data_IF_816890599550
#
_entry.id   IF_816890599550
#
_cell.length_a   1.000
_cell.length_b   1.000
_cell.length_c   1.000
_cell.angle_alpha   90.00
_cell.angle_beta   90.00
_cell.angle_gamma   90.00
#
_symmetry.space_group_name_H-M   'P 1'
#
loop_
_entity.id
_entity.type
_entity.pdbx_description
1 polymer ?
#
# COMPACT_ATOMS: atom_id res chain seq x y z
N UNK A 1 23.78 -11.36 8.60
CA UNK A 1 22.75 -11.39 9.08
C UNK A 1 21.69 -12.35 7.96
N UNK A 2 20.36 -13.00 7.93
CA UNK A 2 19.81 -12.90 7.04
C UNK A 2 18.05 -11.56 7.99
N UNK A 3 18.11 -10.97 6.43
CA UNK A 3 16.75 -10.21 6.36
C UNK A 3 16.31 -9.64 5.29
N UNK A 4 14.99 -9.23 5.53
CA UNK A 4 14.12 -9.00 4.78
C UNK A 4 13.52 -7.11 4.45
N UNK A 5 13.53 -7.29 3.33
CA UNK A 5 13.23 -5.83 2.63
C UNK A 5 11.10 -6.05 2.32
N UNK A 6 10.70 -5.66 3.36
CA UNK A 6 8.90 -5.81 3.16
C UNK A 6 8.75 -4.83 2.50
N UNK A 7 7.83 -4.26 1.56
CA UNK A 7 7.04 -3.34 1.29
C UNK A 7 5.45 -3.30 2.00
N UNK A 8 4.86 -1.98 1.86
CA UNK A 8 3.39 -2.15 1.38
C UNK A 8 3.72 -1.90 0.23
N UNK A 9 2.19 -2.45 -0.30
CA UNK A 9 1.69 -2.38 -1.95
C UNK A 9 0.96 -0.51 -2.29
N UNK A 10 -0.23 -0.34 -1.93
CA UNK A 10 -0.70 1.07 -2.29
C UNK A 10 -0.57 2.18 -1.59
N UNK A 11 -0.06 2.72 -2.75
CA UNK A 11 0.67 4.21 -2.55
C UNK A 11 2.52 4.34 -2.44
N UNK A 12 2.96 2.98 -1.98
CA UNK A 12 3.95 2.72 -2.11
C UNK A 12 5.10 2.22 -3.74
N UNK A 13 4.56 0.37 -3.89
CA UNK A 13 4.68 0.35 -5.00
C UNK A 13 4.06 0.23 -5.98
N UNK A 14 2.57 0.42 -5.92
CA UNK A 14 1.83 0.52 -6.84
C UNK A 14 0.94 2.42 -6.63
N UNK A 15 1.09 2.76 -7.26
CA UNK A 15 0.20 4.30 -7.81
C UNK A 15 -1.32 3.98 -7.60
N UNK A 16 -2.02 4.53 -6.17
CA UNK A 16 -3.43 4.36 -6.27
C UNK A 16 -4.20 5.39 -6.95
N UNK A 17 -3.47 6.46 -7.73
CA UNK A 17 -4.28 7.47 -8.41
C UNK A 17 -3.92 7.18 -9.59
N UNK A 18 -3.14 6.12 -10.44
CA UNK A 18 -3.11 5.81 -11.53
C UNK A 18 -4.67 5.35 -12.05
N UNK A 19 -5.18 4.46 -11.01
CA UNK A 19 -6.48 4.20 -11.82
C UNK A 19 -7.73 5.31 -12.12
N UNK A 20 -7.19 6.53 -11.67
CA UNK A 20 -8.63 7.56 -12.15
C UNK A 20 -7.78 8.57 -13.17
N UNK A 21 -6.54 8.54 -13.13
CA UNK A 21 -5.52 8.85 -14.36
C UNK A 21 -5.39 8.45 -15.49
N UNK A 22 -5.49 7.30 -15.28
CA UNK A 22 -6.11 6.97 -16.98
C UNK A 22 -7.49 7.25 -17.35
N UNK A 23 -8.22 7.80 -16.52
CA UNK A 23 -9.68 8.15 -16.97
C UNK A 23 -9.75 10.02 -16.71
N UNK A 24 -9.14 10.50 -16.58
CA UNK A 24 -8.92 11.90 -16.30
C UNK A 24 -9.60 12.73 -17.14
N UNK A 25 -9.87 12.76 -18.41
CA UNK A 25 -10.91 13.21 -19.16
C UNK A 25 -12.00 13.00 -18.95
N UNK A 26 -12.12 11.56 -18.87
CA UNK A 26 -13.37 10.99 -18.71
C UNK A 26 -14.13 12.26 -16.98
N UNK A 27 -13.31 11.57 -16.41
CA UNK A 27 -13.70 12.22 -14.81
C UNK A 27 -13.83 13.73 -14.92
N UNK A 28 -13.25 14.83 -15.77
CA UNK A 28 -13.23 15.87 -15.60
C UNK A 28 -12.76 16.37 -14.88
N UNK A 29 -12.83 18.10 -14.44
CA UNK A 29 -12.25 18.79 -13.59
C UNK A 29 -12.12 18.35 -11.78
N UNK A 30 -12.82 17.44 -11.83
CA UNK A 30 -12.68 17.09 -9.97
C UNK A 30 -11.91 15.89 -9.83
N UNK A 31 -11.19 15.38 -10.61
CA UNK A 31 -10.60 13.86 -11.03
C UNK A 31 -9.51 13.20 -9.93
N UNK A 32 -8.40 14.61 -9.51
CA UNK A 32 -8.09 14.51 -8.16
C UNK A 32 -8.88 14.79 -6.97
N UNK A 33 -9.46 15.47 -6.88
CA UNK A 33 -10.33 15.40 -5.28
C UNK A 33 -11.09 14.07 -5.38
N UNK A 34 -11.47 13.98 -6.21
CA UNK A 34 -12.11 12.48 -6.31
C UNK A 34 -11.63 11.66 -6.00
N UNK A 35 -10.19 10.93 -6.56
CA UNK A 35 -9.20 10.35 -6.26
C UNK A 35 -9.16 10.51 -4.90
N UNK A 36 -8.47 11.68 -4.14
CA UNK A 36 -8.03 11.54 -2.72
C UNK A 36 -9.63 11.35 -2.16
N UNK A 37 -10.55 11.62 -2.38
CA UNK A 37 -12.19 11.10 -1.66
C UNK A 37 -11.38 9.54 -1.35
N UNK A 38 -11.89 8.90 -3.01
CA UNK A 38 -11.79 7.86 -2.92
C UNK A 38 -10.52 6.86 -2.02
N UNK A 39 -9.61 7.31 -1.97
CA UNK A 39 -8.20 6.46 -1.34
C UNK A 39 -8.58 6.83 0.16
N UNK A 40 -8.53 8.09 0.95
CA UNK A 40 -9.18 8.82 1.77
C UNK A 40 -10.37 7.78 2.51
N UNK A 41 -11.37 7.25 1.67
CA UNK A 41 -12.50 6.36 2.31
C UNK A 41 -12.10 5.06 2.33
N UNK A 42 -11.16 4.55 1.72
CA UNK A 42 -10.93 3.00 1.60
C UNK A 42 -9.93 3.23 3.11
N UNK A 43 -9.07 4.22 3.31
CA UNK A 43 -8.29 3.95 4.63
C UNK A 43 -9.10 3.85 6.13
N UNK A 44 -9.91 5.16 5.65
CA UNK A 44 -11.42 5.78 7.09
C UNK A 44 -12.10 4.02 7.24
N UNK A 45 -12.47 3.23 6.30
CA UNK A 45 -13.00 2.22 6.67
C UNK A 45 -12.62 1.52 7.03
N UNK A 46 -11.32 1.24 6.42
CA UNK A 46 -10.10 -0.26 7.30
C UNK A 46 -9.83 0.00 8.90
N UNK A 47 -9.86 1.81 9.36
CA UNK A 47 -9.64 1.92 10.56
C UNK A 47 -10.70 2.22 10.97
N UNK A 48 -12.20 1.96 10.88
CA UNK A 48 -13.20 2.07 11.58
C UNK A 48 -13.94 0.54 11.75
N UNK A 49 -13.53 -0.21 11.07
CA UNK A 49 -13.91 -1.25 11.33
C UNK A 49 -13.15 -2.22 11.75
N UNK A 50 -11.72 -1.88 12.15
CA UNK A 50 -11.13 -2.25 12.96
C UNK A 50 -11.21 -2.10 14.52
N UNK A 51 -11.48 -0.98 14.82
CA UNK A 51 -11.88 0.07 15.80
C UNK A 51 -13.41 -0.69 15.92
N UNK A 52 -14.28 -0.74 15.52
CA UNK A 52 -15.15 -1.58 15.93
C UNK A 52 -15.28 -3.04 15.88
N UNK A 53 -14.03 -4.03 15.80
CA UNK A 53 -14.13 -5.44 15.93
C UNK A 53 -14.67 -6.32 14.92
N UNK A 54 -14.57 -5.46 13.26
CA UNK A 54 -15.47 -5.77 12.31
C UNK A 54 -14.45 -5.79 11.22
N UNK A 55 -14.71 -6.67 10.19
CA UNK A 55 -14.22 -7.24 8.92
C UNK A 55 -14.86 -7.23 7.84
N UNK A 56 -14.36 -6.42 6.43
CA UNK A 56 -14.73 -6.66 5.18
C UNK A 56 -13.33 -6.73 5.11
N UNK A 57 -13.26 -7.59 3.24
CA UNK A 57 -12.55 -7.35 2.70
C UNK A 57 -11.82 -6.19 2.07
N UNK A 58 -10.80 -5.84 1.38
CA UNK A 58 -10.24 -4.31 1.15
C UNK A 58 -11.00 -4.18 -0.39
N UNK A 59 -10.99 -5.00 -1.01
CA UNK A 59 -12.00 -4.73 -1.97
C UNK A 59 -13.27 -4.66 -2.27
N UNK A 60 -14.17 -4.93 -0.92
CA UNK A 60 -15.81 -4.41 -0.99
C UNK A 60 -15.48 -3.18 0.14
N UNK A 61 -14.62 -2.93 0.19
CA UNK A 61 -14.04 -1.60 0.81
C UNK A 61 -13.91 -0.62 -0.02
N UNK A 62 -13.13 -0.89 -1.02
CA UNK A 62 -12.75 -0.39 -2.33
C UNK A 62 -13.99 0.25 -3.09
N UNK A 63 -14.78 -0.63 -3.38
CA UNK A 63 -16.18 -0.24 -4.21
C UNK A 63 -17.00 0.83 -3.30
N UNK A 64 -17.06 0.38 -1.83
CA UNK A 64 -18.13 0.94 -1.00
C UNK A 64 -17.39 2.76 -0.99
N UNK A 65 -15.89 2.78 -0.95
CA UNK A 65 -15.18 4.36 -1.00
C UNK A 65 -15.49 4.83 -2.52
N UNK A 66 -15.37 4.00 -3.68
CA UNK A 66 -16.04 4.47 -5.12
C UNK A 66 -17.44 4.80 -5.08
N UNK A 67 -18.25 4.23 -4.58
CA UNK A 67 -19.64 4.73 -4.17
C UNK A 67 -20.18 5.76 -3.88
N UNK A 68 -19.08 6.32 -2.39
CA UNK A 68 -19.36 7.26 -1.83
C UNK A 68 -18.32 8.58 -2.30
N UNK A 69 -17.58 8.26 -3.40
CA UNK A 69 -17.09 9.22 -4.22
C UNK A 69 -18.04 9.74 -5.07
N UNK A 70 -18.58 8.79 -5.87
CA UNK A 70 -19.25 9.07 -7.13
C UNK A 70 -20.96 9.99 -5.97
N UNK A 71 -21.11 9.56 -4.97
CA UNK A 71 -22.12 10.39 -4.32
C UNK A 71 -21.55 11.92 -4.07
N UNK A 72 -20.15 11.76 -3.69
CA UNK A 72 -19.80 12.94 -3.21
C UNK A 72 -19.41 14.26 -4.54
N UNK A 73 -19.67 13.36 -6.00
CA UNK A 73 -18.83 14.12 -7.34
C UNK A 73 -19.87 13.80 -8.36
N UNK A 74 -20.68 14.54 -8.32
CA UNK A 74 -22.27 13.63 -9.07
C UNK A 74 -21.95 14.31 -10.88
N UNK A 75 -20.52 14.84 -10.73
CA UNK A 75 -20.24 15.52 -11.89
C UNK A 75 -19.25 14.61 -12.63
N UNK A 76 -18.62 13.39 -11.64
CA UNK A 76 -18.13 12.55 -12.25
C UNK A 76 -19.33 11.51 -13.02
N UNK A 77 -19.41 10.92 -14.39
CA UNK A 77 -20.07 9.95 -14.63
C UNK A 77 -19.67 8.90 -14.41
N UNK A 78 -21.07 8.20 -13.21
CA UNK A 78 -21.28 6.70 -12.55
C UNK A 78 -20.99 5.44 -13.81
N UNK A 79 -20.80 5.95 -15.14
CA UNK A 79 -20.60 4.71 -15.85
C UNK A 79 -18.98 4.16 -15.83
N UNK A 80 -18.32 5.60 -15.16
CA UNK A 80 -16.91 5.14 -15.36
C UNK A 80 -16.82 3.71 -14.30
N UNK A 81 -17.43 3.84 -13.44
CA UNK A 81 -17.14 2.73 -12.30
C UNK A 81 -16.78 1.36 -12.67
N UNK A 82 -17.36 0.87 -13.71
CA UNK A 82 -16.23 -0.63 -13.85
C UNK A 82 -15.13 -0.37 -14.31
N UNK A 83 -14.51 0.84 -15.07
CA UNK A 83 -13.49 1.17 -15.60
C UNK A 83 -12.81 1.33 -14.91
N UNK A 84 -12.96 1.97 -13.56
CA UNK A 84 -11.96 2.89 -12.94
C UNK A 84 -11.42 1.14 -11.53
N UNK A 85 -12.89 0.60 -11.28
CA UNK A 85 -12.26 -1.02 -10.95
C UNK A 85 -11.88 -1.64 -11.60
N UNK A 86 -11.45 -1.71 -13.05
CA UNK A 86 -10.53 -3.00 -13.54
C UNK A 86 -9.39 -2.06 -13.55
N UNK A 87 -9.49 -0.74 -13.47
CA UNK A 87 -7.91 -0.08 -13.74
C UNK A 87 -6.87 -0.18 -12.22
N UNK A 88 -8.32 0.15 -11.29
CA UNK A 88 -7.72 0.03 -9.44
C UNK A 88 -7.05 -1.67 -9.42
N UNK A 89 -7.21 -2.99 -10.25
CA UNK A 89 -6.74 -4.43 -9.89
C UNK A 89 -5.34 -4.15 -11.17
N UNK A 90 -5.18 -3.22 -12.05
CA UNK A 90 -4.19 -3.66 -12.66
C UNK A 90 -3.31 -1.84 -12.49
N UNK A 91 -2.94 -1.68 -11.87
CA UNK A 91 -2.16 -0.17 -11.09
C UNK A 91 -1.08 -0.59 -11.52
N UNK A 92 -0.57 1.15 -12.28
CA UNK A 92 0.72 1.06 -12.47
C UNK A 92 1.81 1.18 -11.34
N UNK A 93 3.16 0.39 -11.52
CA UNK A 93 3.69 0.52 -10.27
C UNK A 93 4.38 1.60 -10.73
N UNK A 94 5.04 2.20 -9.26
CA UNK A 94 6.03 3.31 -9.56
C UNK A 94 7.23 3.17 -10.20
N UNK A 95 7.85 3.98 -11.00
CA UNK A 95 8.88 3.67 -12.15
C UNK A 95 9.89 3.08 -11.55
N UNK A 96 10.16 3.23 -9.71
CA UNK A 96 11.71 3.21 -9.31
C UNK A 96 11.54 1.62 -8.99
N UNK A 97 9.99 0.86 -8.68
CA UNK A 97 9.98 -0.44 -7.95
C UNK A 97 10.57 -1.09 -8.50
N UNK A 98 10.13 -1.53 -10.17
CA UNK A 98 10.81 -2.51 -10.78
C UNK A 98 12.43 -2.83 -10.72
N UNK A 99 12.86 -1.53 -10.78
CA UNK A 99 14.51 -1.76 -10.41
C UNK A 99 14.91 -1.99 -9.58
N UNK A 100 14.14 -1.16 -8.13
CA UNK A 100 14.65 -1.48 -6.53
C UNK A 100 14.22 -3.04 -6.34
N UNK A 101 13.52 -3.81 -6.72
CA UNK A 101 12.81 -4.81 -6.27
C UNK A 101 14.06 -6.08 -7.02
N UNK A 102 14.26 -5.53 -8.42
CA UNK A 102 15.51 -6.33 -9.25
C UNK A 102 16.73 -6.47 -8.30
N UNK A 103 17.29 -5.07 -8.27
CA UNK A 103 18.48 -4.82 -7.37
C UNK A 103 18.44 -5.73 -6.33
N UNK A 104 17.61 -5.52 -5.27
CA UNK A 104 17.66 -6.32 -3.76
C UNK A 104 17.99 -7.58 -4.22
N UNK A 105 16.71 -8.26 -5.66
CA UNK A 105 17.50 -10.00 -5.49
C UNK A 105 18.55 -10.29 -6.28
N UNK A 106 18.77 -9.87 -6.76
CA UNK A 106 20.68 -9.76 -7.40
C UNK A 106 21.41 -9.67 -6.31
N UNK A 107 21.55 -8.64 -4.56
CA UNK A 107 21.89 -9.16 -3.97
C UNK A 107 22.21 -10.42 -3.15
N UNK A 108 20.70 -10.84 -2.87
CA UNK A 108 20.30 -12.11 -2.60
C UNK A 108 19.64 -11.39 -1.44
N UNK A 109 18.79 -10.38 -1.25
CA UNK A 109 18.04 -10.21 -0.23
C UNK A 109 16.51 -10.65 -0.55
N UNK A 110 15.64 -10.75 0.44
CA UNK A 110 14.82 -11.04 0.81
C UNK A 110 13.54 -10.33 0.92
N UNK A 111 12.85 -10.62 -0.58
CA UNK A 111 11.86 -9.13 -0.58
C UNK A 111 10.09 -9.30 -0.67
N UNK A 112 9.43 -9.09 -0.08
CA UNK A 112 7.72 -9.27 0.11
C UNK A 112 6.82 -8.25 0.23
N UNK A 113 5.60 -8.20 0.09
CA UNK A 113 4.73 -6.97 0.63
C UNK A 113 4.22 -8.01 1.77
N UNK A 114 3.37 -6.85 2.69
CA UNK A 114 2.30 -6.99 3.38
C UNK A 114 1.71 -6.26 3.09
N UNK A 115 -0.05 -5.78 3.04
CA UNK A 115 -0.64 -5.54 2.53
C UNK A 115 -1.78 -5.52 3.26
N UNK A 116 -2.66 -3.99 3.18
CA UNK A 116 -4.43 -4.23 3.33
C UNK A 116 -4.75 -4.96 2.04
N UNK A 117 -4.31 -5.03 0.77
CA UNK A 117 -5.37 -5.08 -0.18
C UNK A 117 -5.65 -6.96 -0.10
N UNK A 118 -6.69 -7.69 -0.52
CA UNK A 118 -7.02 -8.91 -0.75
C UNK A 118 -6.38 -9.88 -1.23
N UNK A 119 -5.88 -11.03 -0.90
CA UNK A 119 -5.02 -12.18 -2.28
C UNK A 119 -5.01 -12.11 -3.65
N UNK A 120 -6.22 -11.66 -3.76
CA UNK A 120 -6.70 -11.73 -5.55
C UNK A 120 -6.00 -9.94 -6.16
N UNK A 121 -6.61 -8.84 -5.25
CA UNK A 121 -5.57 -7.80 -5.60
C UNK A 121 -4.15 -7.81 -5.75
N UNK A 122 -3.65 -8.26 -4.78
CA UNK A 122 -2.25 -8.07 -4.59
C UNK A 122 -1.72 -8.92 -6.23
N UNK A 123 -2.20 -10.34 -6.08
CA UNK A 123 -2.32 -10.95 -7.36
C UNK A 123 -2.20 -10.48 -8.74
N UNK A 124 -3.01 -9.64 -8.71
CA UNK A 124 -3.47 -9.36 -10.18
C UNK A 124 -2.57 -7.79 -10.30
N UNK A 125 -2.28 -6.97 -9.19
CA UNK A 125 -1.57 -6.12 -9.10
C UNK A 125 0.05 -6.41 -9.23
N UNK A 126 0.59 -7.71 -9.04
CA UNK A 126 1.91 -7.80 -8.92
C UNK A 126 2.11 -8.67 -10.28
N UNK A 127 1.33 -9.34 -10.73
CA UNK A 127 1.46 -9.53 -12.20
C UNK A 127 1.49 -8.40 -13.19
N UNK A 128 0.61 -7.71 -13.23
CA UNK A 128 0.18 -6.28 -13.95
C UNK A 128 1.63 -5.99 -14.26
N UNK A 129 2.21 -5.37 -13.04
CA UNK A 129 3.42 -5.05 -12.69
C UNK A 129 4.49 -5.75 -13.02
N UNK A 130 4.58 -7.44 -13.38
CA UNK A 130 5.79 -7.69 -13.33
C UNK A 130 6.65 -7.37 -12.66
N UNK A 131 6.26 -7.48 -11.75
CA UNK A 131 7.61 -7.86 -10.28
C UNK A 131 7.65 -8.93 -9.85
N UNK A 132 8.93 -9.61 -9.07
CA UNK A 132 9.08 -10.47 -8.55
C UNK A 132 9.36 -10.59 -6.75
N UNK A 133 8.72 -11.28 -6.10
CA UNK A 133 8.61 -11.45 -4.89
C UNK A 133 8.92 -12.61 -4.29
N UNK A 134 9.94 -12.68 -2.97
CA UNK A 134 9.22 -13.87 -2.49
C UNK A 134 8.17 -14.13 -1.69
N UNK A 135 7.51 -13.01 -0.90
CA UNK A 135 6.42 -13.25 -0.35
C UNK A 135 5.21 -12.56 -1.09
N UNK A 136 4.21 -12.72 -0.63
CA UNK A 136 3.08 -11.43 -0.42
C UNK A 136 2.38 -11.92 0.62
N UNK A 137 2.12 -11.03 1.70
CA UNK A 137 0.93 -11.28 2.58
C UNK A 137 -0.10 -9.90 2.66
N UNK A 138 -1.16 -10.87 3.04
CA UNK A 138 -2.53 -9.96 3.25
C UNK A 138 -2.98 -9.78 4.49
N UNK A 139 -3.37 -8.62 4.65
CA UNK A 139 -3.95 -8.71 6.31
C UNK A 139 -5.57 -9.79 6.09
N UNK A 140 -6.12 -10.40 5.31
CA UNK A 140 -7.09 -11.19 5.17
C UNK A 140 -6.79 -12.19 5.90
N UNK A 141 -5.25 -13.20 6.12
CA UNK A 141 -4.78 -13.86 6.83
C UNK A 141 -5.01 -13.48 8.82
N UNK A 142 -5.43 -12.76 9.04
CA UNK A 142 -5.52 -12.12 10.41
C UNK A 142 -6.71 -10.89 10.61
N UNK A 143 -8.01 -11.04 9.34
CA UNK A 143 -9.01 -10.35 9.02
C UNK A 143 -8.87 -8.78 10.43
N UNK A 144 -7.97 -8.11 10.27
CA UNK A 144 -7.89 -6.92 10.98
C UNK A 144 -6.94 -5.57 10.33
N UNK A 145 -7.03 -4.65 10.33
CA UNK A 145 -5.99 -4.09 9.09
C UNK A 145 -4.86 -3.16 10.04
N UNK A 146 -4.25 -2.86 8.82
CA UNK A 146 -2.92 -1.99 9.72
C UNK A 146 -2.97 -0.73 10.32
N UNK A 147 -2.86 -0.38 11.08
CA UNK A 147 -1.46 -0.54 11.85
C UNK A 147 -1.14 -1.33 12.97
N UNK A 148 -2.55 -2.64 12.91
CA UNK A 148 -2.41 -3.41 13.92
C UNK A 148 -1.25 -4.57 14.29
N UNK A 149 -0.21 -4.84 15.08
CA UNK A 149 0.23 -5.27 15.59
C UNK A 149 0.38 -7.05 14.98
N UNK A 150 -0.88 -7.56 14.90
CA UNK A 150 -0.96 -8.83 14.48
C UNK A 150 -0.82 -8.68 13.12
N UNK A 151 -1.13 -7.83 12.16
CA UNK A 151 -0.69 -7.64 10.91
C UNK A 151 0.88 -7.72 10.67
N UNK A 152 1.71 -6.95 11.26
CA UNK A 152 3.31 -7.19 11.20
C UNK A 152 3.58 -8.21 11.43
N UNK A 153 3.21 -8.97 12.78
CA UNK A 153 3.31 -10.35 12.76
C UNK A 153 3.19 -11.67 12.22
N UNK A 154 2.29 -11.05 10.77
CA UNK A 154 2.53 -12.45 9.66
C UNK A 154 4.24 -12.03 8.96
N UNK A 155 4.67 -11.18 8.78
CA UNK A 155 6.09 -11.02 8.70
C UNK A 155 7.01 -12.17 9.62
N UNK A 156 6.64 -11.59 10.62
CA UNK A 156 7.94 -12.47 11.61
C UNK A 156 7.47 -13.68 11.09
N UNK A 157 6.69 -13.99 11.71
CA UNK A 157 5.83 -15.93 11.52
C UNK A 157 6.50 -16.40 10.08
N UNK A 158 5.99 -15.82 9.33
CA UNK A 158 6.33 -16.25 7.69
C UNK A 158 7.91 -16.50 7.73
N UNK A 159 8.65 -15.41 8.02
CA UNK A 159 10.25 -15.64 7.40
C UNK A 159 10.77 -16.51 9.05
N UNK A 160 10.26 -16.56 9.91
CA UNK A 160 11.03 -16.51 10.77
C UNK A 160 12.02 -15.55 11.60
N UNK A 161 11.88 -14.23 11.06
CA UNK A 161 13.22 -13.31 11.76
C UNK A 161 12.57 -12.40 13.18
N UNK A 162 13.40 -12.11 13.70
CA UNK A 162 13.40 -10.64 14.65
C UNK A 162 12.82 -10.15 14.19
N UNK A 163 12.13 -8.66 14.40
CA UNK A 163 11.50 -8.02 13.97
C UNK A 163 12.35 -6.66 13.43
N UNK A 164 13.75 -6.48 14.49
CA UNK A 164 14.87 -5.66 14.03
C UNK A 164 15.60 -6.09 12.70
N UNK A 165 15.48 -7.72 12.47
CA UNK A 165 15.79 -7.99 11.15
C UNK A 165 15.26 -7.48 10.29
N UNK A 166 13.52 -7.09 9.97
CA UNK A 166 12.50 -6.37 8.99
C UNK A 166 12.99 -4.93 8.41
N UNK A 167 13.15 -4.75 7.17
CA UNK A 167 13.03 -3.13 6.89
C UNK A 167 11.85 -2.87 5.69
N UNK A 168 10.83 -2.59 6.60
CA UNK A 168 9.36 -2.20 6.15
C UNK A 168 9.42 -0.76 5.58
N UNK A 169 9.23 -1.07 4.41
CA UNK A 169 8.89 0.10 2.96
C UNK A 169 7.67 0.72 3.04
N UNK A 170 7.29 2.11 3.95
CA UNK A 170 6.28 2.49 2.96
C UNK A 170 5.63 3.68 2.45
N UNK A 171 5.14 4.54 1.62
CA UNK A 171 4.69 6.14 1.63
C UNK A 171 3.51 6.57 3.02
N UNK A 172 3.02 5.51 3.41
CA UNK A 172 1.86 5.96 4.27
C UNK A 172 2.21 5.92 5.48
N UNK A 173 3.15 7.51 6.07
CA UNK A 173 3.07 7.99 7.39
C UNK A 173 2.78 6.85 8.59
N UNK A 174 1.80 6.32 8.60
CA UNK A 174 1.12 5.96 9.51
C UNK A 174 1.39 4.27 9.84
N UNK A 175 1.60 3.70 8.38
CA UNK A 175 1.50 2.31 8.41
C UNK A 175 3.34 2.43 8.77
N UNK A 176 4.26 3.50 8.31
CA UNK A 176 5.51 3.50 8.47
C UNK A 176 5.94 3.30 10.87
N UNK A 177 4.72 4.41 11.20
CA UNK A 177 4.99 4.28 12.46
C UNK A 177 3.84 3.20 13.09
N UNK A 178 3.19 2.46 12.47
CA UNK A 178 2.89 0.75 13.30
C UNK A 178 3.60 0.14 13.28
N UNK A 179 4.47 0.26 11.69
CA UNK A 179 5.82 -0.98 12.03
C UNK A 179 7.35 -0.88 12.46
N UNK A 180 7.37 0.61 12.95
CA UNK A 180 8.21 1.21 13.75
C UNK A 180 7.56 0.63 15.45
N UNK A 181 6.59 1.14 15.86
CA UNK A 181 6.00 0.49 16.73
C UNK A 181 6.11 -0.79 17.37
N UNK A 182 5.97 -1.91 16.43
CA UNK A 182 6.22 -2.87 16.29
C UNK A 182 7.48 -3.45 16.88
N UNK A 183 8.22 -2.92 15.79
CA UNK A 183 9.79 -2.94 16.18
C UNK A 183 10.85 -3.32 15.04
N UNK A 184 10.40 -3.09 13.79
CA UNK A 184 10.74 -2.82 12.61
C UNK A 184 11.52 -1.61 12.51
N UNK A 185 13.04 -1.90 11.34
CA UNK A 185 13.41 -0.85 11.17
C UNK A 185 12.66 -0.40 9.66
N UNK A 186 12.28 0.67 9.61
CA UNK A 186 10.94 1.53 8.71
C UNK A 186 12.03 2.54 8.25
N UNK A 187 11.56 2.56 6.50
CA UNK A 187 11.95 3.05 5.69
C UNK A 187 10.63 4.32 5.12
N UNK A 188 10.97 5.67 5.39
CA UNK A 188 9.24 6.02 4.85
C UNK A 188 9.82 6.58 3.68
N UNK A 189 8.82 6.53 2.50
CA UNK A 189 8.83 6.82 1.25
C UNK A 189 8.18 8.09 0.60
N UNK A 190 8.75 9.17 1.29
CA UNK A 190 8.30 10.52 1.40
C UNK A 190 8.40 11.36 -0.02
N UNK A 191 7.51 10.92 -1.11
CA UNK A 191 7.77 11.28 -2.41
C UNK A 191 7.07 13.03 -2.36
N UNK A 192 6.07 12.87 -1.90
CA UNK A 192 5.04 14.47 -1.33
C UNK A 192 5.76 15.41 -0.66
N UNK A 193 7.29 15.11 0.17
CA UNK A 193 7.60 15.77 0.97
C UNK A 193 6.83 16.31 2.22
N UNK A 194 6.11 15.82 2.33
CA UNK A 194 4.34 15.82 3.47
C UNK A 194 5.72 15.61 4.64
N UNK A 195 5.59 17.01 6.12
CA UNK A 195 5.48 16.69 6.82
C UNK A 195 5.64 15.88 7.99
N UNK A 196 6.99 15.44 9.04
CA UNK A 196 6.58 14.54 9.92
C UNK A 196 5.57 14.76 11.12
N UNK A 197 4.73 13.98 11.55
CA UNK A 197 3.23 14.17 12.30
C UNK A 197 3.02 12.73 13.53
N UNK A 198 4.22 11.92 12.98
CA UNK A 198 4.03 10.84 13.97
C UNK A 198 5.56 10.29 14.90
N UNK A 199 5.18 9.62 15.95
CA UNK A 199 6.41 9.21 16.46
C UNK A 199 6.15 7.82 16.76
N UNK A 200 6.97 6.93 16.13
CA UNK A 200 8.32 7.13 16.62
C UNK A 200 8.75 7.75 14.97
N UNK A 201 10.23 8.53 15.03
CA UNK A 201 10.83 8.89 13.83
C UNK A 201 10.96 7.02 12.91
N UNK A 202 11.05 7.63 11.58
CA UNK A 202 11.21 6.45 10.58
C UNK A 202 13.17 6.14 11.13
N UNK A 203 13.50 5.50 10.43
CA UNK A 203 15.16 5.06 10.45
C UNK A 203 15.52 5.66 9.56
N UNK A 204 14.75 5.65 8.14
CA UNK A 204 15.18 6.52 7.14
C UNK A 204 13.91 7.18 6.45
N UNK A 205 14.16 8.10 5.86
CA UNK A 205 13.57 9.02 5.11
C UNK A 205 13.98 9.24 3.78
N UNK A 206 13.45 8.71 2.86
CA UNK A 206 13.67 8.61 1.31
C UNK A 206 12.43 9.40 -0.08
N UNK A 207 13.17 10.28 -0.60
CA UNK A 207 12.37 10.39 -1.73
C UNK A 207 11.41 9.56 -2.43
N UNK A 208 12.45 8.49 -3.05
CA UNK A 208 11.89 7.24 -3.02
C UNK A 208 12.61 6.01 -3.30
N UNK A 209 11.83 4.65 -3.63
CA UNK A 209 12.18 3.55 -3.41
C UNK A 209 13.89 3.53 -3.70
N UNK A 210 14.72 4.12 -4.61
CA UNK A 210 16.12 3.82 -5.13
C UNK A 210 17.06 4.23 -3.77
N UNK A 211 16.48 5.30 -2.59
CA UNK A 211 16.97 5.27 -1.79
C UNK A 211 17.48 3.75 -1.32
N UNK A 212 16.25 3.27 -1.00
CA UNK A 212 16.85 2.03 -0.19
C UNK A 212 17.59 1.10 -0.69
N UNK A 213 18.36 0.61 -1.63
CA UNK A 213 19.55 0.13 -1.92
C UNK A 213 20.84 0.58 -0.94
N UNK A 214 20.63 1.81 -0.52
CA UNK A 214 21.84 2.38 0.84
C UNK A 214 21.56 1.77 1.59
N UNK A 215 20.61 1.26 2.36
CA UNK A 215 20.28 0.65 3.70
C UNK A 215 20.92 -0.69 3.82
#
# INVERSE_FOLDING_TARGET
MRRAFVFDAYGTLFDVHAAIGRHRAAAGPDADRFSDVWRGKQLEYTWTLTLAGRYLDFWTLTERALDFAFARFPSVDKALKPKLLDAYLTLDAFPDARAVLRDLKARGETTAILSNGSPEMLAAAVAAAGIDLDAVLSVDAVRIYKPRPEVYALVTGHFNLAPASIVFVSSNRWDVMGAAAFGFRTAWINRARMPEEYEPAPAAVLADLSGIIAL
#
